data_IF_495417344832
#
_entry.id   IF_495417344832
#
_cell.length_a   1.000
_cell.length_b   1.000
_cell.length_c   1.000
_cell.angle_alpha   90.00
_cell.angle_beta   90.00
_cell.angle_gamma   90.00
#
_symmetry.space_group_name_H-M   'P 1'
#
loop_
_entity.id
_entity.type
_entity.pdbx_description
1 polymer ?
#
# COMPACT_ATOMS: atom_id res chain seq x y z
N UNK A 1 -39.56 -13.02 -15.72
CA UNK A 1 -38.22 -12.59 -15.73
C UNK A 1 -37.96 -13.21 -13.96
N UNK A 2 -36.52 -14.19 -14.09
CA UNK A 2 -36.46 -14.39 -12.48
C UNK A 2 -35.77 -13.78 -12.08
N UNK A 3 -35.75 -12.69 -11.48
CA UNK A 3 -35.01 -11.72 -10.03
C UNK A 3 -34.52 -12.80 -9.66
N UNK A 4 -32.78 -13.50 -9.85
CA UNK A 4 -32.38 -14.10 -8.95
C UNK A 4 -32.23 -12.61 -7.54
N UNK A 5 -32.90 -13.11 -6.33
CA UNK A 5 -32.63 -12.12 -5.07
C UNK A 5 -31.46 -12.95 -4.79
N UNK A 6 -30.12 -12.12 -5.66
CA UNK A 6 -28.78 -12.57 -4.82
C UNK A 6 -28.75 -12.18 -3.64
N UNK A 7 -28.56 -13.03 -2.59
CA UNK A 7 -28.20 -13.21 -1.44
C UNK A 7 -27.15 -12.45 -1.09
N UNK A 8 -26.91 -11.32 -1.92
CA UNK A 8 -25.47 -10.44 -1.14
C UNK A 8 -26.40 -10.60 0.84
N UNK A 9 -24.92 -10.52 1.21
CA UNK A 9 -25.38 -10.58 2.80
C UNK A 9 -26.24 -10.66 3.69
N UNK A 10 -26.98 -11.58 4.11
CA UNK A 10 -28.25 -11.51 4.88
C UNK A 10 -27.90 -10.61 5.67
N UNK A 11 -28.68 -9.45 5.37
CA UNK A 11 -29.16 -8.23 6.71
C UNK A 11 -28.22 -7.24 6.25
N UNK A 12 -27.46 -6.36 4.99
CA UNK A 12 -27.19 -5.50 4.82
C UNK A 12 -27.68 -4.79 3.80
N UNK A 13 -28.97 -3.90 4.09
CA UNK A 13 -29.68 -3.05 3.55
C UNK A 13 -29.21 -1.57 3.22
N UNK A 14 -28.89 -1.35 4.20
CA UNK A 14 -28.56 0.23 4.22
C UNK A 14 -26.72 0.44 4.04
N UNK A 15 -26.57 1.21 4.23
CA UNK A 15 -25.24 2.44 3.89
C UNK A 15 -25.26 1.94 5.66
N UNK A 16 -26.34 2.46 6.43
CA UNK A 16 -25.76 2.69 7.64
C UNK A 16 -25.15 0.55 8.69
N UNK A 17 -25.86 0.11 8.00
CA UNK A 17 -25.29 -1.62 8.77
C UNK A 17 -23.92 -1.85 7.86
N UNK A 18 -23.86 -1.29 6.74
CA UNK A 18 -22.12 -1.36 6.58
C UNK A 18 -20.57 -0.75 7.31
N UNK A 19 -19.71 -1.80 7.90
CA UNK A 19 -18.62 -1.19 8.39
C UNK A 19 -17.42 -1.07 7.64
N UNK A 20 -16.41 -0.08 7.85
CA UNK A 20 -15.26 -0.75 7.17
C UNK A 20 -14.71 -1.46 8.06
N UNK A 21 -13.83 -1.82 6.18
CA UNK A 21 -13.31 -3.96 6.69
C UNK A 21 -13.98 -4.66 5.87
N UNK A 22 -15.55 -4.64 6.50
CA UNK A 22 -16.13 -5.64 5.92
C UNK A 22 -15.81 -6.19 4.51
N UNK A 23 -15.56 -7.14 4.26
CA UNK A 23 -15.72 -8.10 2.46
C UNK A 23 -17.34 -8.17 2.07
N UNK A 24 -17.72 -7.66 1.04
CA UNK A 24 -18.82 -8.26 0.87
C UNK A 24 -18.71 -8.85 -0.81
N UNK A 25 -19.33 -9.34 -0.99
CA UNK A 25 -19.75 -9.58 -2.89
C UNK A 25 -20.72 -8.43 -3.44
N UNK A 26 -20.10 -8.32 -4.91
CA UNK A 26 -21.05 -7.39 -5.20
C UNK A 26 -20.61 -7.36 -6.64
N UNK A 27 -21.60 -6.61 -7.75
CA UNK A 27 -21.42 -6.79 -9.23
C UNK A 27 -20.82 -5.63 -9.81
N UNK A 28 -20.02 -5.76 -10.57
CA UNK A 28 -19.83 -4.61 -11.73
C UNK A 28 -21.32 -4.07 -12.71
N UNK A 29 -21.53 -2.23 -11.87
CA UNK A 29 -22.40 -1.91 -13.17
C UNK A 29 -21.89 -1.13 -13.76
N UNK A 30 -21.10 -0.06 -13.56
CA UNK A 30 -20.52 0.65 -14.68
C UNK A 30 -18.77 1.04 -14.42
N UNK A 31 -17.94 0.46 -15.61
CA UNK A 31 -16.64 0.92 -15.71
C UNK A 31 -15.86 2.45 -16.55
N UNK A 32 -15.50 2.63 -15.91
CA UNK A 32 -14.72 4.14 -16.17
C UNK A 32 -13.12 4.36 -16.39
N UNK A 33 -12.88 5.43 -16.58
CA UNK A 33 -11.20 5.14 -17.27
C UNK A 33 -10.52 5.50 -15.81
N UNK A 34 -11.10 5.75 -14.54
CA UNK A 34 -10.71 6.27 -13.34
C UNK A 34 -11.02 4.95 -12.49
N UNK A 35 -11.80 4.30 -12.95
CA UNK A 35 -12.15 2.99 -11.48
C UNK A 35 -13.30 1.95 -11.99
N UNK A 36 -14.03 1.35 -11.15
CA UNK A 36 -15.09 1.12 -11.46
C UNK A 36 -16.53 1.42 -10.75
N UNK A 37 -17.61 1.07 -10.43
CA UNK A 37 -18.67 0.63 -9.86
C UNK A 37 -19.28 -0.17 -9.77
N UNK A 38 -19.53 -1.00 -8.45
CA UNK A 38 -19.67 -1.91 -7.61
C UNK A 38 -20.88 -2.07 -6.95
N UNK A 39 -22.19 -2.23 -7.12
CA UNK A 39 -23.66 -3.00 -6.73
C UNK A 39 -23.03 -3.95 -5.79
N UNK A 40 -23.30 -3.24 -4.30
CA UNK A 40 -23.28 -4.01 -2.99
C UNK A 40 -24.57 -4.78 -2.18
N UNK A 41 -25.68 -4.20 -3.11
CA UNK A 41 -27.18 -4.53 -2.28
C UNK A 41 -27.39 -3.05 -1.80
N UNK A 42 -26.97 -2.28 -1.04
CA UNK A 42 -27.13 -1.27 -0.11
C UNK A 42 -28.05 0.15 -0.50
N UNK A 43 -28.66 -0.15 -1.94
CA UNK A 43 -29.26 0.78 -2.70
C UNK A 43 -28.69 1.63 -3.18
N UNK A 44 -27.04 2.15 -2.81
CA UNK A 44 -26.30 2.69 -3.43
C UNK A 44 -24.61 1.93 -4.06
N UNK A 45 -24.17 2.70 -5.06
CA UNK A 45 -23.24 1.99 -5.97
C UNK A 45 -21.62 2.67 -4.94
N UNK A 46 -20.72 1.27 -4.61
CA UNK A 46 -19.39 1.92 -4.41
C UNK A 46 -18.23 1.77 -5.10
N UNK A 47 -17.57 2.64 -5.13
CA UNK A 47 -16.63 3.52 -6.12
C UNK A 47 -15.37 2.57 -5.82
N UNK A 48 -14.72 1.58 -6.75
CA UNK A 48 -13.59 1.40 -6.46
C UNK A 48 -12.23 2.02 -7.88
N UNK A 49 -11.58 2.57 -7.00
CA UNK A 49 -10.32 3.03 -7.74
C UNK A 49 -9.36 2.55 -8.60
N UNK A 50 -8.68 2.70 -9.65
CA UNK A 50 -7.89 1.59 -10.21
C UNK A 50 -6.82 1.90 -9.70
N UNK A 51 -6.56 2.64 -8.55
CA UNK A 51 -5.18 1.95 -7.61
C UNK A 51 -5.56 0.65 -6.63
N UNK A 52 -7.12 0.87 -6.64
CA UNK A 52 -7.73 -0.22 -5.57
C UNK A 52 -8.19 -1.29 -6.44
N UNK A 53 -8.00 -1.61 -7.98
CA UNK A 53 -8.18 -2.86 -8.98
C UNK A 53 -7.12 -3.83 -8.66
N UNK A 54 -5.69 -3.31 -9.22
CA UNK A 54 -4.86 -4.73 -8.74
C UNK A 54 -3.48 -3.73 -8.03
N UNK A 55 -2.95 -4.37 -7.40
CA UNK A 55 -1.57 -3.66 -6.81
C UNK A 55 -0.15 -3.22 -8.18
N UNK A 56 -0.90 -3.42 -9.33
CA UNK A 56 0.29 -3.49 -10.57
C UNK A 56 -0.56 -1.72 -11.65
N UNK A 57 0.53 -1.72 -12.25
CA UNK A 57 0.13 -0.50 -13.28
C UNK A 57 -1.13 -0.86 -14.38
N UNK A 58 -2.27 -0.70 -14.76
CA UNK A 58 -3.35 -1.18 -15.56
C UNK A 58 -3.62 0.63 -15.94
N UNK A 59 -3.65 -0.25 -17.73
CA UNK A 59 -3.78 0.66 -18.79
C UNK A 59 -5.05 0.81 -18.75
N UNK A 60 -5.96 -0.10 -18.67
CA UNK A 60 -7.31 0.11 -19.14
C UNK A 60 -8.18 -0.76 -17.50
N UNK A 61 -9.03 -0.29 -17.35
CA UNK A 61 -9.51 -1.25 -16.05
C UNK A 61 -10.65 -2.11 -16.71
N UNK A 62 -10.94 -2.44 -18.04
CA UNK A 62 -11.84 -3.38 -19.09
C UNK A 62 -11.36 -4.19 -19.05
N UNK A 63 -10.15 -4.67 -18.72
CA UNK A 63 -9.24 -5.88 -19.04
C UNK A 63 -8.94 -6.83 -17.77
N UNK A 64 -9.46 -5.91 -16.99
CA UNK A 64 -9.47 -7.01 -15.26
C UNK A 64 -10.36 -7.21 -14.86
N UNK A 65 -11.58 -5.95 -15.36
CA UNK A 65 -13.38 -6.47 -14.53
C UNK A 65 -13.73 -5.96 -15.43
N UNK A 66 -15.01 -6.87 -15.88
CA UNK A 66 -16.53 -6.87 -16.92
C UNK A 66 -17.87 -6.70 -16.10
N UNK A 67 -18.61 -5.38 -16.94
CA UNK A 67 -19.69 -5.17 -16.61
C UNK A 67 -19.95 -6.28 -16.36
N UNK A 68 -20.90 -6.44 -15.38
CA UNK A 68 -21.94 -7.64 -14.58
C UNK A 68 -21.24 -8.55 -14.16
N UNK A 69 -20.25 -8.54 -14.13
CA UNK A 69 -19.07 -9.78 -13.19
C UNK A 69 -19.17 -9.29 -12.08
N UNK A 70 -19.47 -10.99 -11.31
CA UNK A 70 -19.58 -11.27 -9.78
C UNK A 70 -18.02 -10.75 -9.01
N UNK A 71 -17.89 -9.77 -8.53
CA UNK A 71 -16.61 -9.55 -7.98
C UNK A 71 -16.90 -9.43 -6.19
N UNK A 72 -15.55 -9.64 -5.38
CA UNK A 72 -15.71 -9.21 -3.69
C UNK A 72 -14.76 -8.27 -3.88
N UNK A 73 -15.36 -7.39 -2.79
CA UNK A 73 -14.57 -6.26 -2.53
C UNK A 73 -14.68 -5.83 -0.77
N UNK A 74 -13.65 -5.40 -0.22
CA UNK A 74 -13.51 -4.82 1.00
C UNK A 74 -14.16 -3.24 1.02
N UNK A 75 -14.86 -3.41 1.92
CA UNK A 75 -15.25 -1.54 2.29
C UNK A 75 -14.21 -0.57 3.01
N UNK A 76 -13.48 0.52 2.38
CA UNK A 76 -12.41 1.42 2.94
C UNK A 76 -13.41 2.12 3.79
N UNK A 77 -14.17 2.81 3.30
CA UNK A 77 -14.70 3.99 4.01
C UNK A 77 -16.07 3.82 3.57
N UNK A 78 -16.78 4.47 4.19
CA UNK A 78 -18.41 5.10 4.24
C UNK A 78 -18.72 6.47 4.53
N UNK A 79 -19.23 7.26 3.73
CA UNK A 79 -20.08 8.44 3.79
C UNK A 79 -21.13 8.20 3.86
N UNK A 80 -21.75 8.65 5.31
CA UNK A 80 -23.38 8.48 5.11
C UNK A 80 -23.58 10.14 4.48
N UNK A 81 -22.83 11.13 4.34
CA UNK A 81 -23.50 12.49 4.46
C UNK A 81 -24.06 12.67 2.74
N UNK A 82 -22.86 11.90 2.06
CA UNK A 82 -22.91 11.79 0.60
C UNK A 82 -23.31 10.86 0.10
N UNK A 83 -23.86 9.48 0.60
CA UNK A 83 -24.09 7.96 0.41
C UNK A 83 -22.86 7.51 -0.48
N UNK A 84 -21.52 8.15 0.11
CA UNK A 84 -20.08 7.46 -0.73
C UNK A 84 -19.81 5.53 -0.35
N UNK A 85 -19.81 5.12 -0.68
CA UNK A 85 -18.66 3.78 -0.58
C UNK A 85 -17.52 3.78 -1.46
N UNK A 86 -16.41 3.91 -0.47
CA UNK A 86 -15.03 3.56 -0.84
C UNK A 86 -14.54 2.23 -0.62
N UNK A 87 -14.39 1.76 -1.75
CA UNK A 87 -14.57 -0.11 -1.86
C UNK A 87 -12.73 0.01 -2.77
N UNK A 88 -12.22 -1.64 -2.28
CA UNK A 88 -11.35 -1.79 -3.43
C UNK A 88 -11.13 -3.32 -3.36
N UNK A 89 -10.75 -3.84 -4.22
CA UNK A 89 -10.48 -5.50 -4.64
C UNK A 89 -9.26 -5.88 -4.36
N UNK A 90 -8.63 -5.42 -3.64
CA UNK A 90 -7.32 -5.47 -3.39
C UNK A 90 -7.16 -6.61 -2.22
N UNK A 91 -6.66 -7.44 -1.70
CA UNK A 91 -6.72 -8.13 -0.60
C UNK A 91 -6.51 -8.56 -0.12
N UNK A 92 -5.48 -7.09 0.40
CA UNK A 92 -4.84 -6.60 1.45
C UNK A 92 -5.29 -6.14 2.58
N UNK A 93 -4.82 -6.78 3.94
CA UNK A 93 -5.26 -5.84 5.32
C UNK A 93 -5.63 -4.75 5.70
N UNK A 94 -6.33 -3.86 5.97
CA UNK A 94 -6.44 -2.60 6.18
C UNK A 94 -5.44 -2.39 7.11
N UNK A 95 -4.18 -2.11 6.59
CA UNK A 95 -3.03 -1.98 7.29
C UNK A 95 -1.68 -1.88 6.84
N UNK A 96 -1.05 -1.62 5.48
CA UNK A 96 -0.12 -1.02 5.15
C UNK A 96 -0.12 0.44 4.34
N UNK A 97 -0.42 0.80 4.84
CA UNK A 97 0.07 2.73 4.17
C UNK A 97 1.43 2.13 3.12
N UNK A 98 1.14 1.73 2.01
CA UNK A 98 2.42 1.48 1.18
C UNK A 98 2.58 3.21 0.48
N UNK A 99 3.23 4.21 1.56
CA UNK A 99 4.40 5.32 1.82
C UNK A 99 4.88 5.03 -0.15
N UNK A 100 4.42 4.92 -0.69
CA UNK A 100 5.49 5.52 -2.06
C UNK A 100 6.06 6.33 -1.68
N UNK A 101 7.80 6.28 -0.64
CA UNK A 101 8.71 7.51 -0.65
C UNK A 101 9.14 7.46 -1.92
N UNK A 102 8.95 8.04 -2.92
CA UNK A 102 10.05 8.58 -4.20
C UNK A 102 11.05 8.16 -3.72
N UNK A 103 11.60 7.79 -4.32
CA UNK A 103 13.02 7.28 -4.18
C UNK A 103 13.77 9.02 -4.72
N UNK A 104 14.96 9.04 -3.64
CA UNK A 104 15.81 10.02 -3.69
C UNK A 104 16.67 9.83 -5.17
N UNK A 105 16.29 11.03 -5.65
CA UNK A 105 16.86 11.97 -6.69
C UNK A 105 18.10 12.85 -6.02
N UNK A 106 19.44 11.44 -6.24
CA UNK A 106 20.62 12.10 -5.95
C UNK A 106 21.24 13.26 -6.52
N UNK A 107 21.31 13.86 -5.66
CA UNK A 107 22.35 15.71 -6.06
C UNK A 107 23.32 15.62 -4.85
N UNK A 108 24.46 15.15 -5.00
CA UNK A 108 26.37 15.64 -5.08
C UNK A 108 26.70 15.55 -3.31
N UNK A 109 27.59 15.35 -2.92
CA UNK A 109 28.68 15.42 -2.18
C UNK A 109 29.56 16.49 -2.61
N UNK A 110 29.60 17.57 -2.61
CA UNK A 110 31.07 18.87 -2.25
C UNK A 110 30.23 19.63 -1.72
N UNK A 111 31.11 19.33 -0.28
CA UNK A 111 31.79 20.69 0.61
C UNK A 111 32.52 19.69 1.52
N UNK A 112 34.27 20.20 0.87
CA UNK A 112 35.39 20.81 2.08
C UNK A 112 35.43 21.46 2.50
N UNK A 113 34.92 21.25 3.74
CA UNK A 113 35.12 22.37 5.20
C UNK A 113 36.30 21.51 5.90
N UNK A 114 37.59 21.72 5.64
CA UNK A 114 38.45 22.16 6.36
C UNK A 114 38.34 22.45 8.18
N UNK A 115 38.52 21.56 9.41
CA UNK A 115 38.35 22.06 10.25
C UNK A 115 39.43 20.85 11.46
N UNK A 116 40.31 22.11 11.64
CA UNK A 116 41.73 21.69 12.62
C UNK A 116 41.48 20.96 13.70
N UNK A 117 42.86 19.89 14.01
CA UNK A 117 43.56 19.91 15.51
C UNK A 117 42.86 19.74 16.53
N UNK A 118 43.45 18.28 17.58
CA UNK A 118 43.42 18.21 18.54
C UNK A 118 44.84 17.32 18.53
N UNK A 119 46.35 17.34 18.97
CA UNK A 119 46.63 16.03 19.93
C UNK A 119 46.15 15.22 20.60
N UNK A 120 47.16 14.28 21.03
CA UNK A 120 47.98 13.66 22.27
C UNK A 120 48.57 12.07 22.09
N UNK A 121 49.71 12.51 21.75
CA UNK A 121 50.42 11.55 22.88
C UNK A 121 50.86 9.71 21.94
N UNK A 122 51.98 9.66 21.98
CA UNK A 122 52.09 8.05 21.64
C UNK A 122 51.98 7.02 22.57
N UNK A 123 51.40 5.93 22.55
CA UNK A 123 51.33 5.16 23.49
C UNK A 123 52.23 4.09 23.34
N UNK A 124 53.34 4.22 24.29
CA UNK A 124 53.95 3.14 25.22
C UNK A 124 53.39 1.89 25.22
N UNK A 125 53.06 0.66 24.67
CA UNK A 125 53.18 -0.38 25.34
C UNK A 125 54.36 -1.06 25.41
N UNK A 126 54.62 -1.07 26.67
CA UNK A 126 56.01 -1.78 27.74
C UNK A 126 55.48 -2.93 27.13
N UNK A 127 56.14 -3.75 26.81
CA UNK A 127 56.21 -5.43 27.59
C UNK A 127 57.64 -5.78 26.44
N UNK A 128 58.79 -5.35 27.08
CA UNK A 128 60.28 -5.67 26.57
C UNK A 128 60.22 -7.07 28.31
N UNK A 129 61.25 -8.24 27.68
CA UNK A 129 62.18 -8.21 27.64
C UNK A 129 63.23 -10.16 26.55
N UNK A 130 64.11 -9.07 25.77
CA UNK A 130 65.30 -10.36 26.38
C UNK A 130 65.42 -11.46 24.89
N UNK A 131 64.76 -11.50 24.08
CA UNK A 131 64.98 -12.49 22.52
C UNK A 131 65.06 -11.53 21.41
N UNK A 132 66.17 -11.38 21.01
CA UNK A 132 67.07 -12.58 20.47
C UNK A 132 68.30 -11.20 19.88
N UNK A 133 69.54 -11.10 20.51
CA UNK A 133 70.72 -11.23 19.63
C UNK A 133 70.91 -12.20 18.68
N UNK A 134 71.33 -11.61 17.53
CA UNK A 134 72.02 -12.89 16.95
C UNK A 134 71.30 -13.79 16.00
N UNK A 135 70.64 -13.45 14.57
CA UNK A 135 70.81 -13.97 13.47
C UNK A 135 70.98 -12.94 12.44
N UNK A 136 72.41 -12.82 12.14
CA UNK A 136 72.95 -13.36 10.68
C UNK A 136 71.87 -12.64 9.68
N UNK A 137 72.15 -12.07 8.28
CA UNK A 137 73.48 -11.66 7.95
C UNK A 137 73.24 -11.21 7.28
#
# INVERSE_FOLDING_TARGET
EQFESFRFAEGVEKIEDVKPGMKLPGIVTNITAFGCFVDIGVHQDGLVHISELSGRFVKSPGDIVKVHQRVTVTVLDVDLQRKRISLSMKNGEPGTKTSQKKEEIMAAPKDMSKREKKEKGPRRFSNNPFYEAFRKK
#
